data_IF_271432401963
#
_entry.id   IF_271432401963
#
_cell.length_a   1.000
_cell.length_b   1.000
_cell.length_c   1.000
_cell.angle_alpha   90.00
_cell.angle_beta   90.00
_cell.angle_gamma   90.00
#
_symmetry.space_group_name_H-M   'P 1'
#
loop_
_entity.id
_entity.type
_entity.pdbx_description
1 polymer ?
#
# COMPACT_ATOMS: atom_id res chain seq x y z
N UNK A 1 -10.04 9.12 11.95
CA UNK A 1 -10.88 8.02 11.23
C UNK A 1 -10.03 7.59 10.31
N UNK A 2 -9.20 6.86 10.50
CA UNK A 2 -8.20 6.32 9.91
C UNK A 2 -8.98 5.16 8.51
N UNK A 3 -8.98 5.43 7.46
CA UNK A 3 -9.55 4.70 6.58
C UNK A 3 -8.96 3.04 6.56
N UNK A 4 -9.59 2.39 6.88
CA UNK A 4 -9.37 1.16 7.18
C UNK A 4 -8.87 0.74 5.48
N UNK A 5 -7.62 0.01 5.10
CA UNK A 5 -7.21 -0.74 4.24
C UNK A 5 -7.21 -1.88 4.00
N UNK A 6 -7.95 -2.48 3.13
CA UNK A 6 -7.50 -3.88 3.01
C UNK A 6 -6.11 -4.80 3.53
N UNK A 7 -6.02 -5.69 4.47
CA UNK A 7 -4.88 -6.26 4.55
C UNK A 7 -3.81 -6.25 3.69
N UNK A 8 -2.09 -5.38 4.38
CA UNK A 8 -1.23 -5.54 3.08
C UNK A 8 -0.67 -6.77 2.72
N UNK A 9 -1.00 -7.60 3.27
CA UNK A 9 -0.83 -9.16 3.02
C UNK A 9 -1.14 -9.64 1.60
N UNK A 10 -2.22 -8.77 1.45
CA UNK A 10 -3.24 -9.33 0.23
C UNK A 10 -2.71 -8.88 -1.04
N UNK A 11 -2.75 -7.44 -1.01
CA UNK A 11 -2.37 -7.28 -2.61
C UNK A 11 -1.15 -6.26 -2.73
N UNK A 12 0.01 -6.06 -0.93
CA UNK A 12 0.73 -5.40 -1.48
C UNK A 12 1.96 -6.75 -2.26
N UNK A 13 1.71 -8.05 -2.36
CA UNK A 13 2.61 -8.82 -3.21
C UNK A 13 2.43 -8.97 -4.40
N UNK A 14 1.13 -8.14 -5.29
CA UNK A 14 0.45 -8.23 -6.64
C UNK A 14 0.38 -6.65 -6.97
N UNK A 15 0.86 -6.05 -5.94
CA UNK A 15 0.80 -4.58 -6.96
C UNK A 15 2.40 -4.20 -7.17
N UNK A 16 2.12 -3.57 -8.33
CA UNK A 16 2.98 -3.16 -9.50
C UNK A 16 4.01 -2.36 -8.91
N UNK A 17 5.44 -2.86 -8.92
CA UNK A 17 7.24 -2.62 -8.34
C UNK A 17 6.59 -0.56 -8.20
N UNK A 18 6.23 -0.53 -9.53
CA UNK A 18 6.77 1.43 -9.61
C UNK A 18 5.54 1.83 -8.54
N UNK A 19 4.64 1.26 -8.03
CA UNK A 19 3.10 1.46 -7.04
C UNK A 19 4.13 1.49 -6.05
N UNK A 20 4.93 0.20 -5.89
CA UNK A 20 5.46 -0.21 -4.19
C UNK A 20 6.58 1.02 -4.37
N UNK A 21 7.50 1.29 -5.46
CA UNK A 21 8.61 2.46 -5.42
C UNK A 21 7.68 3.66 -4.79
N UNK A 22 6.83 4.04 -5.03
CA UNK A 22 5.80 5.05 -4.85
C UNK A 22 5.60 5.51 -3.18
N UNK A 23 4.95 4.34 -3.23
CA UNK A 23 4.51 3.67 -1.44
C UNK A 23 5.87 4.34 -0.89
N UNK A 24 6.89 3.57 -0.96
CA UNK A 24 8.58 3.99 -0.37
C UNK A 24 8.85 5.32 -0.43
N UNK A 25 8.90 5.28 -1.70
CA UNK A 25 9.59 7.08 -0.93
C UNK A 25 8.48 7.90 -0.16
N UNK A 26 7.21 8.26 -0.05
CA UNK A 26 6.27 8.60 0.70
C UNK A 26 5.19 7.61 1.59
N UNK A 27 6.21 6.92 2.57
CA UNK A 27 4.97 5.97 3.13
C UNK A 27 3.80 6.72 4.25
N UNK A 28 4.58 8.01 4.42
CA UNK A 28 3.70 9.06 5.07
C UNK A 28 2.57 9.76 4.51
N UNK A 29 2.69 9.32 3.72
CA UNK A 29 1.47 10.50 2.67
C UNK A 29 0.50 9.57 2.17
N UNK A 30 -0.84 10.23 1.23
CA UNK A 30 -1.75 9.77 1.06
C UNK A 30 -1.25 8.98 0.03
N UNK A 31 -2.01 7.42 -0.32
CA UNK A 31 -1.95 6.33 -1.55
C UNK A 31 -2.30 7.16 -2.80
N UNK A 32 -1.01 7.78 -3.73
CA UNK A 32 -1.79 7.95 -5.32
C UNK A 32 -2.76 7.09 -5.33
N UNK A 33 -3.95 7.75 -6.70
CA UNK A 33 -4.70 7.25 -7.42
C UNK A 33 -4.58 5.47 -8.01
N UNK A 34 -3.37 6.04 -8.55
CA UNK A 34 -3.00 4.19 -9.18
C UNK A 34 -2.94 2.99 -8.28
N UNK A 35 -2.23 3.94 -6.89
CA UNK A 35 -1.84 2.06 -6.16
C UNK A 35 -3.83 2.44 -5.43
N UNK A 36 -4.31 3.22 -5.15
CA UNK A 36 -5.83 2.69 -4.87
C UNK A 36 -6.49 2.12 -5.73
N UNK A 37 -6.80 2.22 -7.16
CA UNK A 37 -6.88 1.87 -7.81
C UNK A 37 -6.52 0.31 -8.28
N UNK A 38 -5.16 -0.05 -7.76
CA UNK A 38 -4.55 -1.40 -7.94
C UNK A 38 -4.99 -1.90 -7.11
N UNK A 39 -5.30 -1.35 -5.73
CA UNK A 39 -5.51 -2.16 -4.24
C UNK A 39 -7.12 -2.72 -4.51
N UNK A 40 -7.78 -1.91 -5.26
CA UNK A 40 -9.74 -2.09 -5.34
C UNK A 40 -9.35 -2.92 -6.28
N UNK A 41 -8.52 -3.43 -7.27
CA UNK A 41 -8.79 -4.16 -8.30
C UNK A 41 -8.29 -6.08 -7.75
N UNK A 42 -6.94 -5.44 -6.88
CA UNK A 42 -6.66 -7.36 -6.00
C UNK A 42 -7.68 -7.65 -5.29
N UNK A 43 -8.18 -6.77 -4.47
CA UNK A 43 -8.76 -6.81 -3.20
C UNK A 43 -10.19 -6.53 -3.32
N UNK A 44 -10.67 -6.24 -4.28
CA UNK A 44 -12.42 -5.78 -5.03
C UNK A 44 -13.10 -4.84 -3.69
N UNK A 45 -11.96 -3.69 -3.12
CA UNK A 45 -12.31 -3.35 -2.28
C UNK A 45 -12.45 -1.85 -2.31
N UNK A 46 -13.00 -0.96 -2.40
CA UNK A 46 -13.22 0.70 -2.80
C UNK A 46 -12.01 1.21 -1.28
N UNK A 47 -10.83 1.63 -2.15
CA UNK A 47 -9.94 2.45 -1.24
C UNK A 47 -10.24 3.81 -1.29
N UNK A 48 -10.84 4.62 -0.45
CA UNK A 48 -10.88 6.01 -0.57
C UNK A 48 -9.63 7.13 -0.17
N UNK A 49 -10.41 8.14 -0.96
CA UNK A 49 -9.24 9.20 -1.29
C UNK A 49 -9.16 9.80 0.10
N UNK A 50 -7.52 9.75 -0.36
CA UNK A 50 -6.54 10.16 1.18
C UNK A 50 -6.56 8.87 2.16
N UNK A 51 -6.64 7.63 1.73
CA UNK A 51 -6.13 6.54 2.65
C UNK A 51 -4.39 6.48 2.68
N UNK A 52 -4.26 6.56 3.90
CA UNK A 52 -2.60 6.34 4.18
C UNK A 52 -2.27 5.09 4.71
N UNK A 53 -0.93 4.46 4.49
CA UNK A 53 -0.68 3.35 4.95
C UNK A 53 -0.69 3.52 6.73
N UNK A 54 -0.99 2.44 6.95
CA UNK A 54 -0.54 2.52 8.43
C UNK A 54 0.70 2.44 9.06
N UNK A 55 1.10 2.71 9.99
CA UNK A 55 2.51 2.11 11.15
C UNK A 55 2.67 0.49 10.83
N UNK A 56 1.37 -0.69 10.83
CA UNK A 56 1.69 -1.73 10.61
C UNK A 56 1.97 -1.96 9.21
N UNK A 57 1.39 -1.46 8.51
CA UNK A 57 1.71 -1.43 7.06
C UNK A 57 3.04 -0.96 6.37
N UNK A 58 3.49 0.10 6.66
CA UNK A 58 4.67 0.65 7.01
C UNK A 58 5.64 -0.33 7.67
N UNK A 59 5.79 -1.25 8.82
CA UNK A 59 6.34 -2.25 8.97
C UNK A 59 6.42 -2.80 8.46
N UNK A 60 5.51 -3.64 7.62
CA UNK A 60 5.69 -4.63 6.96
C UNK A 60 6.30 -4.81 5.23
N UNK A 61 6.00 -3.35 5.08
CA UNK A 61 6.92 -2.77 3.71
C UNK A 61 8.05 -3.08 4.13
N UNK A 62 8.69 -1.97 5.29
CA UNK A 62 10.07 -2.36 5.67
C UNK A 62 10.90 -4.03 5.87
N UNK A 63 10.18 -4.46 6.23
CA UNK A 63 10.46 -6.10 6.71
C UNK A 63 10.32 -6.27 5.49
N UNK A 64 9.74 -6.48 4.13
CA UNK A 64 9.67 -7.24 3.29
C UNK A 64 10.75 -6.65 1.60
N UNK A 65 11.57 -5.35 2.12
CA UNK A 65 12.52 -4.68 1.60
C UNK A 65 13.34 -5.08 1.88
N UNK A 66 13.77 -5.70 2.94
CA UNK A 66 15.44 -6.25 3.72
C UNK A 66 15.57 -7.71 3.53
N UNK A 67 14.80 -8.14 2.61
CA UNK A 67 14.43 -9.51 2.35
C UNK A 67 15.13 -9.75 0.96
N UNK A 68 15.02 -8.45 0.06
CA UNK A 68 15.60 -8.47 -1.34
C UNK A 68 17.27 -8.14 -1.58
N UNK A 69 17.63 -8.21 -0.62
CA UNK A 69 19.38 -7.35 -0.62
C UNK A 69 20.49 -8.16 -0.75
#
# INVERSE_FOLDING_TARGET
MTAELPSIHEWWPRLSISTKHALREHPGDALPSEAREEIAEITGRDVPEGATLSEEDRDFISTQSEQVD
#
